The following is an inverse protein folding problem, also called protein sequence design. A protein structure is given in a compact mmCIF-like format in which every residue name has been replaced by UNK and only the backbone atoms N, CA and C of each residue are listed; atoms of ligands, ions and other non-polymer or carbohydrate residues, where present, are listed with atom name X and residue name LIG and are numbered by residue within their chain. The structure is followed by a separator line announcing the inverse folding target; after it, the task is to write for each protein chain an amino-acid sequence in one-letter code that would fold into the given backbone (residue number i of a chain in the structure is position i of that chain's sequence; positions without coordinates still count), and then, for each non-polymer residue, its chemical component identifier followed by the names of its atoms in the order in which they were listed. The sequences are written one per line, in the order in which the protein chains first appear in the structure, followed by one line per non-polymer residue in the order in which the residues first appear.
data_IF_605961494926
#
_entry.id   IF_605961494926
#
_cell.length_a   1.000
_cell.length_b   1.000
_cell.length_c   1.000
_cell.angle_alpha   90.00
_cell.angle_beta   90.00
_cell.angle_gamma   90.00
#
_symmetry.space_group_name_H-M   'P 1'
#
loop_
_entity.id
_entity.type
_entity.pdbx_description
1 polymer ?
#
# COMPACT_ATOMS: atom_id res chain seq x y z
N UNK A 1 -10.32 -20.99 44.71
CA UNK A 1 -11.02 -20.07 43.86
C UNK A 1 -10.54 -18.90 44.04
N UNK A 2 -9.29 -18.40 43.19
CA UNK A 2 -8.57 -17.47 43.22
C UNK A 2 -8.95 -16.76 41.86
N UNK A 3 -9.79 -15.37 41.97
CA UNK A 3 -9.68 -14.33 41.31
C UNK A 3 -8.79 -13.72 40.97
N UNK A 4 -7.95 -13.65 40.11
CA UNK A 4 -7.17 -13.19 39.51
C UNK A 4 -7.83 -11.64 38.25
N UNK A 5 -7.93 -10.58 39.27
CA UNK A 5 -8.47 -9.05 39.00
C UNK A 5 -7.19 -8.62 38.24
N UNK A 6 -7.92 -8.32 36.92
CA UNK A 6 -7.19 -7.76 35.59
C UNK A 6 -7.52 -6.29 36.00
N UNK A 7 -6.00 -5.59 36.12
CA UNK A 7 -5.86 -4.20 36.15
C UNK A 7 -6.11 -3.42 35.18
N UNK A 8 -7.33 -2.55 34.88
CA UNK A 8 -7.92 -1.58 33.49
C UNK A 8 -6.03 -1.38 33.16
N UNK A 9 -5.41 -0.98 32.16
CA UNK A 9 -4.53 -0.31 31.01
C UNK A 9 -4.75 1.23 31.63
N UNK A 10 -4.20 2.15 32.30
CA UNK A 10 -4.57 3.39 32.35
C UNK A 10 -4.37 4.17 30.85
N UNK A 11 -5.11 4.90 29.88
CA UNK A 11 -5.26 5.20 28.57
C UNK A 11 -4.03 6.70 28.93
N UNK A 12 -2.89 6.56 28.58
CA UNK A 12 -2.08 8.22 28.61
C UNK A 12 -2.56 8.82 27.45
N UNK A 13 -3.77 9.46 27.88
CA UNK A 13 -4.05 10.76 26.70
C UNK A 13 -2.46 11.58 26.71
N UNK A 14 -1.45 11.11 26.18
CA UNK A 14 -0.05 12.30 25.79
C UNK A 14 -0.64 12.74 24.38
N UNK A 15 -0.93 14.26 24.52
CA UNK A 15 -1.08 15.28 23.48
C UNK A 15 -0.24 15.07 22.72
N UNK A 16 0.29 14.20 21.14
CA UNK A 16 0.51 13.80 20.21
C UNK A 16 0.40 14.89 19.35
N UNK A 17 1.21 16.24 19.58
CA UNK A 17 1.13 16.73 18.40
C UNK A 17 2.73 16.42 17.61
N UNK A 18 2.27 15.09 17.20
CA UNK A 18 3.79 14.76 16.17
C UNK A 18 3.79 15.80 15.18
N UNK A 19 5.19 16.76 15.06
CA UNK A 19 5.25 17.01 13.63
C UNK A 19 6.03 15.79 13.26
N UNK A 20 5.33 14.65 12.32
CA UNK A 20 5.72 14.10 11.51
C UNK A 20 7.07 15.09 10.34
N UNK A 21 8.09 14.37 10.93
CA UNK A 21 9.17 14.61 10.02
C UNK A 21 8.71 14.46 8.25
N UNK A 22 8.57 14.98 7.68
CA UNK A 22 8.33 15.00 6.35
C UNK A 22 9.85 13.65 6.02
N UNK A 23 9.47 12.47 5.93
CA UNK A 23 10.59 11.22 5.17
C UNK A 23 10.80 11.50 3.70
N UNK A 24 11.99 11.69 2.85
CA UNK A 24 12.59 12.16 2.03
C UNK A 24 13.22 10.81 1.85
N UNK A 25 12.60 10.52 0.97
CA UNK A 25 13.77 8.87 0.69
C UNK A 25 14.87 9.31 -0.25
N UNK A 26 16.34 8.49 0.22
CA UNK A 26 17.26 8.65 -1.00
C UNK A 26 17.02 7.38 -1.92
N UNK A 27 18.17 7.60 -2.89
CA UNK A 27 18.43 6.86 -3.74
C UNK A 27 18.58 5.30 -3.49
N UNK A 28 19.25 5.45 -1.82
CA UNK A 28 19.85 4.25 -1.83
C UNK A 28 18.18 3.63 -1.10
N UNK A 29 17.44 4.07 -0.70
CA UNK A 29 16.05 3.26 -0.42
C UNK A 29 15.03 3.00 -1.19
N UNK A 30 14.96 3.06 -2.52
CA UNK A 30 14.48 2.98 -3.87
C UNK A 30 15.27 1.76 -4.63
N UNK A 31 16.66 2.01 -4.47
CA UNK A 31 17.39 0.54 -5.02
C UNK A 31 17.48 -0.35 -3.94
N UNK A 32 17.02 -0.60 -3.01
CA UNK A 32 16.61 -1.63 -1.48
C UNK A 32 15.69 -2.32 -2.04
N UNK A 33 14.13 -1.87 -2.42
CA UNK A 33 13.24 -2.40 -2.11
C UNK A 33 12.96 -3.00 -3.79
N UNK A 34 12.62 -4.09 -3.67
CA UNK A 34 12.50 -5.17 -4.65
C UNK A 34 11.88 -4.20 -5.74
N UNK A 35 10.45 -3.85 -5.45
CA UNK A 35 9.47 -2.97 -5.91
C UNK A 35 9.90 -1.90 -6.78
N UNK A 36 10.37 -1.11 -6.04
CA UNK A 36 10.64 0.38 -6.80
C UNK A 36 11.84 -0.16 -7.82
N UNK A 37 12.96 -0.91 -7.44
CA UNK A 37 13.54 -1.31 -8.30
C UNK A 37 13.20 -2.29 -9.62
N UNK A 38 12.22 -2.88 -9.40
CA UNK A 38 12.10 -3.42 -10.80
C UNK A 38 10.57 -2.48 -11.64
N UNK A 39 9.96 -1.14 -10.90
CA UNK A 39 9.40 -0.06 -11.89
C UNK A 39 10.69 0.55 -12.25
N UNK A 40 11.97 0.89 -11.96
CA UNK A 40 12.78 1.36 -12.82
C UNK A 40 13.24 0.55 -14.19
N UNK A 41 13.30 -0.60 -13.78
CA UNK A 41 14.15 -1.71 -15.01
C UNK A 41 12.73 -1.72 -15.70
N UNK A 42 11.34 -2.18 -15.89
CA UNK A 42 10.75 -1.77 -16.70
C UNK A 42 10.46 -0.59 -17.42
N UNK A 43 10.57 1.10 -16.68
CA UNK A 43 10.81 1.86 -17.15
C UNK A 43 11.98 1.97 -18.20
N UNK A 44 13.58 1.44 -17.76
CA UNK A 44 14.44 1.52 -19.21
C UNK A 44 14.49 0.18 -20.14
N UNK A 45 13.45 -0.99 -19.82
CA UNK A 45 13.02 -1.89 -20.77
C UNK A 45 12.01 -0.79 -21.83
N UNK A 46 11.04 -0.23 -21.19
CA UNK A 46 10.11 0.43 -22.33
C UNK A 46 10.51 1.67 -23.01
N UNK A 47 12.09 2.37 -22.78
CA UNK A 47 12.75 2.93 -23.57
C UNK A 47 11.91 4.35 -22.96
N UNK A 48 11.88 5.03 -21.56
CA UNK A 48 11.40 5.97 -21.15
C UNK A 48 12.55 6.74 -20.76
N UNK A 49 12.41 7.76 -20.41
CA UNK A 49 13.11 8.72 -19.63
C UNK A 49 12.95 9.51 -18.01
N UNK A 50 13.43 10.39 -17.83
CA UNK A 50 13.51 9.96 -16.47
C UNK A 50 11.95 11.24 -16.43
N UNK A 51 11.33 11.87 -17.32
CA UNK A 51 9.87 12.66 -17.41
C UNK A 51 8.25 11.97 -16.85
N UNK A 52 9.14 10.53 -17.39
CA UNK A 52 7.73 10.00 -17.92
C UNK A 52 7.44 9.37 -16.40
N UNK A 53 8.03 8.59 -15.84
CA UNK A 53 7.66 8.07 -14.54
C UNK A 53 7.05 8.95 -13.41
N UNK A 54 7.90 10.49 -14.14
CA UNK A 54 7.08 11.54 -13.45
C UNK A 54 5.72 11.80 -13.80
N UNK A 55 4.83 11.30 -14.67
CA UNK A 55 3.92 11.27 -14.45
C UNK A 55 2.55 10.46 -13.54
N UNK A 56 1.76 10.85 -13.00
CA UNK A 56 0.75 9.93 -12.21
C UNK A 56 0.90 8.59 -12.71
N UNK A 57 -0.09 9.10 -13.68
CA UNK A 57 -0.58 7.41 -14.14
C UNK A 57 0.49 6.44 -14.73
N UNK A 58 1.76 6.87 -15.09
CA UNK A 58 2.64 5.87 -15.14
C UNK A 58 3.46 5.49 -14.69
N UNK A 59 3.78 6.63 -13.37
CA UNK A 59 4.52 5.67 -11.93
C UNK A 59 3.39 4.95 -11.40
N UNK A 60 1.96 4.75 -11.27
CA UNK A 60 0.82 3.63 -11.05
C UNK A 60 1.32 2.22 -11.63
N UNK A 61 0.98 2.82 -13.14
CA UNK A 61 0.91 1.44 -14.06
C UNK A 61 2.41 0.82 -13.24
N UNK A 62 3.62 1.14 -13.56
CA UNK A 62 5.08 0.64 -13.63
C UNK A 62 4.67 -0.16 -11.98
N UNK A 63 4.27 0.76 -11.22
CA UNK A 63 3.81 0.21 -9.63
C UNK A 63 3.38 -0.91 -9.47
N UNK A 64 2.22 -0.96 -10.20
CA UNK A 64 1.70 -1.81 -10.51
C UNK A 64 1.92 -3.27 -10.47
N UNK A 65 2.26 -3.33 -12.14
CA UNK A 65 3.29 -4.27 -12.78
C UNK A 65 4.10 -4.50 -12.01
N UNK A 66 5.17 -4.51 -11.61
CA UNK A 66 6.03 -4.17 -10.98
C UNK A 66 5.85 -5.29 -9.65
N UNK A 67 4.36 -4.86 -9.16
CA UNK A 67 4.08 -5.20 -7.85
C UNK A 67 3.82 -6.84 -7.85
N UNK A 68 2.69 -6.79 -9.12
CA UNK A 68 2.47 -8.48 -9.72
C UNK A 68 3.10 -9.29 -10.18
N UNK A 69 4.32 -8.70 -11.24
CA UNK A 69 5.66 -9.55 -11.14
C UNK A 69 6.19 -9.83 -9.96
N UNK A 70 6.16 -9.26 -9.04
CA UNK A 70 6.95 -9.76 -7.84
C UNK A 70 6.26 -10.56 -6.77
N UNK A 71 4.87 -10.58 -7.24
CA UNK A 71 3.98 -10.90 -6.26
C UNK A 71 4.11 -12.80 -5.85
N UNK A 72 4.03 -12.87 -4.39
CA UNK A 72 3.86 -14.60 -4.01
C UNK A 72 3.41 -15.74 -5.40
N UNK A 73 2.81 -15.36 -5.41
CA UNK A 73 1.31 -15.71 -6.42
C UNK A 73 1.32 -15.59 -7.69
N UNK A 74 2.07 -14.90 -8.31
CA UNK A 74 2.25 -14.25 -9.97
C UNK A 74 2.99 -16.10 -9.84
N UNK A 75 2.11 -16.34 -11.27
CA UNK A 75 2.57 -17.30 -12.29
C UNK A 75 3.81 -17.33 -12.94
N UNK A 76 4.59 -18.17 -12.87
CA UNK A 76 6.07 -18.60 -13.72
C UNK A 76 7.08 -19.34 -13.78
N UNK A 77 7.82 -19.64 -14.13
CA UNK A 77 8.53 -20.92 -13.99
C UNK A 77 10.04 -20.35 -13.07
N UNK A 78 9.95 -19.02 -13.11
CA UNK A 78 10.77 -18.08 -11.89
C UNK A 78 9.92 -18.61 -10.28
N UNK A 79 10.98 -18.71 -9.43
CA UNK A 79 10.26 -18.44 -7.70
C UNK A 79 10.48 -16.92 -7.80
N UNK A 80 9.02 -16.51 -7.26
CA UNK A 80 9.02 -15.01 -6.56
C UNK A 80 10.23 -14.13 -6.24
N UNK A 81 11.13 -15.06 -5.14
CA UNK A 81 11.72 -14.56 -4.11
C UNK A 81 13.51 -14.30 -4.91
N UNK A 82 13.37 -15.24 -6.48
CA UNK A 82 14.52 -15.21 -7.45
C UNK A 82 14.40 -13.65 -8.47
N UNK A 83 12.73 -13.60 -8.77
CA UNK A 83 12.77 -12.42 -9.32
C UNK A 83 12.93 -10.93 -8.75
N UNK A 84 12.98 -11.34 -7.30
CA UNK A 84 13.25 -9.91 -6.55
C UNK A 84 14.69 -10.16 -6.23
N UNK A 85 14.96 -10.68 -6.31
CA UNK A 85 17.03 -10.60 -6.27
C UNK A 85 17.26 -9.89 -7.46
N UNK A 86 16.61 -10.43 -8.93
CA UNK A 86 17.01 -10.28 -10.07
C UNK A 86 16.56 -8.76 -10.45
N UNK A 87 15.31 -8.08 -10.19
CA UNK A 87 15.01 -6.85 -9.79
C UNK A 87 16.62 -5.97 -9.61
N UNK A 88 16.21 -6.42 -8.06
CA UNK A 88 18.07 -5.09 -7.17
C UNK A 88 19.14 -5.54 -8.03
N UNK A 89 19.76 -6.57 -8.54
CA UNK A 89 20.44 -6.66 -9.46
C UNK A 89 20.69 -5.96 -10.78
N UNK A 90 19.75 -6.00 -11.53
CA UNK A 90 19.35 -5.21 -12.46
C UNK A 90 19.35 -3.52 -12.49
N UNK A 91 18.30 -3.28 -11.14
CA UNK A 91 18.40 -1.97 -11.01
C UNK A 91 20.06 -1.14 -11.03
N UNK A 92 20.93 -1.93 -10.48
CA UNK A 92 21.79 -1.27 -10.17
C UNK A 92 22.88 -0.30 -11.10
N UNK A 93 23.08 -0.83 -12.35
CA UNK A 93 23.25 0.34 -13.37
C UNK A 93 22.69 1.15 -13.96
N UNK A 94 20.73 1.14 -13.79
CA UNK A 94 19.82 2.21 -13.87
C UNK A 94 20.37 3.71 -12.46
N UNK A 95 21.14 3.53 -11.24
CA UNK A 95 20.64 4.56 -10.67
C UNK A 95 21.25 6.15 -11.22
N UNK A 96 21.44 5.96 -12.79
CA UNK A 96 21.46 7.42 -12.81
C UNK A 96 19.71 8.09 -13.30
N UNK A 97 19.26 6.77 -13.52
CA UNK A 97 17.68 7.32 -14.02
C UNK A 97 17.26 7.18 -12.64
N UNK A 98 17.55 6.39 -11.75
CA UNK A 98 16.51 6.29 -10.44
C UNK A 98 16.67 7.81 -9.21
N UNK A 99 18.17 8.55 -9.69
CA UNK A 99 18.65 9.52 -9.02
C UNK A 99 17.50 10.92 -9.74
N UNK A 100 17.36 11.04 -11.23
CA UNK A 100 17.21 11.70 -11.69
C UNK A 100 15.70 11.70 -11.48
N UNK A 101 14.78 10.86 -11.56
CA UNK A 101 13.35 10.79 -11.51
C UNK A 101 13.08 11.02 -10.03
N UNK A 102 13.80 10.63 -8.92
CA UNK A 102 13.23 10.97 -7.29
C UNK A 102 13.78 11.91 -6.94
N UNK A 103 15.09 12.90 -7.61
CA UNK A 103 15.48 14.13 -7.52
C UNK A 103 13.94 15.31 -8.60
N UNK A 104 13.08 14.76 -9.25
CA UNK A 104 12.35 15.67 -9.71
C UNK A 104 11.36 16.10 -9.05
N UNK A 105 10.97 17.16 -9.25
CA UNK A 105 10.28 18.12 -7.95
C UNK A 105 8.46 17.93 -8.50
N UNK A 106 8.35 16.83 -9.76
CA UNK A 106 7.11 16.55 -10.25
C UNK A 106 6.45 15.18 -9.28
N UNK A 107 7.82 14.74 -8.70
CA UNK A 107 7.68 13.59 -8.02
C UNK A 107 7.22 13.58 -6.16
N UNK A 108 7.02 15.30 -5.96
CA UNK A 108 6.55 15.62 -4.44
C UNK A 108 5.72 14.95 -3.61
N UNK A 109 4.33 14.63 -5.09
CA UNK A 109 3.42 13.39 -4.86
C UNK A 109 3.51 12.17 -4.26
N UNK A 110 4.65 11.73 -4.27
CA UNK A 110 5.07 10.23 -3.64
C UNK A 110 5.18 9.97 -2.42
N UNK A 111 5.62 11.03 -1.48
CA UNK A 111 5.24 11.04 -0.08
C UNK A 111 4.50 11.59 0.83
N UNK A 112 3.62 12.52 -0.19
CA UNK A 112 2.37 13.13 0.07
C UNK A 112 1.99 12.44 1.11
N UNK A 113 1.07 12.87 2.06
CA UNK A 113 -0.28 12.54 2.83
C UNK A 113 -1.16 12.15 1.56
N UNK A 114 -2.50 11.54 1.37
CA UNK A 114 -3.44 10.80 1.24
C UNK A 114 -4.37 12.38 0.65
N UNK A 115 -4.73 12.52 -0.54
CA UNK A 115 -5.77 14.08 -0.79
C UNK A 115 -6.51 13.91 -0.31
N UNK A 116 -7.20 14.27 0.48
CA UNK A 116 -8.33 14.31 1.54
C UNK A 116 -9.69 14.41 1.12
N UNK A 117 -9.41 15.28 -0.43
CA UNK A 117 -10.70 16.00 -0.93
C UNK A 117 -11.02 15.23 -2.17
N UNK A 118 -10.08 13.99 -2.67
CA UNK A 118 -9.78 13.42 -3.94
C UNK A 118 -9.55 12.23 -3.44
N UNK A 119 -10.16 11.24 -2.69
CA UNK A 119 -10.04 9.41 -2.37
C UNK A 119 -11.22 8.98 -2.91
N UNK A 120 -10.22 7.91 -4.16
CA UNK A 120 -11.53 7.16 -4.57
C UNK A 120 -11.88 5.83 -3.92
N UNK A 121 -12.89 5.41 -4.00
CA UNK A 121 -13.32 4.03 -3.77
C UNK A 121 -14.06 3.57 -4.40
N UNK A 122 -13.54 1.81 -4.98
CA UNK A 122 -13.94 1.11 -6.63
C UNK A 122 -14.37 0.13 -5.42
N UNK A 123 -15.79 -0.87 -5.73
CA UNK A 123 -16.14 -1.46 -5.20
C UNK A 123 -16.83 -2.47 -6.56
N UNK A 124 -17.42 -3.92 -6.46
CA UNK A 124 -18.07 -4.67 -7.06
C UNK A 124 -19.12 -5.05 -6.34
N UNK A 125 -19.27 -4.96 -4.74
CA UNK A 125 -19.97 -5.42 -3.87
C UNK A 125 -20.82 -4.21 -3.45
N UNK A 126 -22.23 -4.42 -3.85
CA UNK A 126 -23.43 -3.53 -3.29
C UNK A 126 -23.58 -3.24 -1.92
N UNK A 127 -23.28 -3.92 -1.38
CA UNK A 127 -23.67 -4.37 0.40
C UNK A 127 -22.18 -3.02 0.81
N UNK A 128 -21.34 -3.01 0.34
CA UNK A 128 -20.53 -1.82 0.79
C UNK A 128 -20.82 -0.84 0.85
N UNK A 129 -21.23 0.36 1.80
CA UNK A 129 -21.81 1.86 2.48
C UNK A 129 -20.36 2.80 2.10
N UNK A 130 -19.18 3.08 1.75
CA UNK A 130 -18.68 3.71 1.93
C UNK A 130 -18.72 4.73 2.68
N UNK A 131 -20.06 5.29 3.28
CA UNK A 131 -20.27 6.16 4.26
C UNK A 131 -20.27 5.64 5.75
N UNK A 132 -20.27 4.13 5.76
CA UNK A 132 -20.15 3.44 7.13
C UNK A 132 -19.42 2.60 7.38
N UNK A 133 -18.02 2.40 7.40
CA UNK A 133 -16.92 1.95 7.72
C UNK A 133 -17.27 1.60 8.61
N UNK A 134 -17.43 -0.33 9.09
CA UNK A 134 -17.17 -0.69 10.11
C UNK A 134 -15.66 -0.58 10.83
N UNK A 135 -16.33 -0.68 12.24
CA UNK A 135 -14.27 -0.82 13.27
C UNK A 135 -14.10 -1.76 13.29
N UNK A 136 -13.02 -2.53 13.22
CA UNK A 136 -12.75 -3.42 13.63
C UNK A 136 -12.08 -3.90 14.73
N UNK A 137 -12.94 -4.93 15.44
CA UNK A 137 -13.06 -5.18 16.79
C UNK A 137 -12.70 -6.47 17.30
N UNK A 138 -11.89 -6.65 18.22
CA UNK A 138 -11.22 -8.09 18.86
C UNK A 138 -10.02 -7.94 18.14
N UNK A 139 -9.00 -9.07 18.38
CA UNK A 139 -7.60 -9.79 17.99
C UNK A 139 -7.43 -9.91 16.43
N UNK A 140 -6.44 -9.53 15.89
CA UNK A 140 -6.22 -9.81 14.64
C UNK A 140 -6.72 -10.99 14.18
N UNK A 141 -7.07 -11.70 13.26
CA UNK A 141 -7.50 -12.44 12.44
C UNK A 141 -6.59 -13.59 11.69
N UNK A 142 -6.65 -14.66 11.69
CA UNK A 142 -5.44 -15.06 10.24
C UNK A 142 -5.29 -14.59 9.32
N UNK A 143 -6.53 -13.96 8.67
CA UNK A 143 -6.22 -12.80 7.69
C UNK A 143 -5.92 -11.98 7.46
N UNK A 144 -6.43 -10.60 8.60
CA UNK A 144 -5.21 -9.81 9.03
C UNK A 144 -4.01 -10.37 8.89
N UNK A 145 -3.91 -11.08 9.57
CA UNK A 145 -2.18 -11.15 9.99
C UNK A 145 -1.37 -11.55 9.00
N UNK A 146 -2.18 -12.37 7.57
CA UNK A 146 -1.42 -12.76 6.09
C UNK A 146 -2.00 -11.64 5.00
N UNK A 147 -3.01 -11.25 5.06
CA UNK A 147 -2.91 -9.50 4.14
C UNK A 147 -2.45 -8.18 4.86
N UNK A 148 -2.26 -8.32 6.04
CA UNK A 148 -1.47 -7.11 6.79
C UNK A 148 -2.91 -6.06 6.62
N UNK A 149 -4.11 -5.95 6.26
CA UNK A 149 -5.05 -5.11 6.55
C UNK A 149 -6.46 -5.81 7.16
N UNK A 150 -7.52 -4.66 7.64
CA UNK A 150 -8.85 -5.35 8.00
C UNK A 150 -9.71 -6.24 7.04
N UNK A 151 -9.95 -6.95 7.46
CA UNK A 151 -11.28 -7.74 7.01
C UNK A 151 -12.04 -7.20 6.14
N UNK A 152 -13.30 -6.32 6.96
CA UNK A 152 -14.10 -5.66 6.64
C UNK A 152 -14.21 -4.38 6.10
N UNK A 153 -13.02 -3.55 5.45
CA UNK A 153 -12.67 -2.53 5.19
C UNK A 153 -13.17 -1.78 3.98
N UNK A 154 -13.20 -0.29 4.03
CA UNK A 154 -13.73 0.62 2.84
C UNK A 154 -12.30 1.18 2.42
N UNK A 155 -11.62 0.40 1.22
CA UNK A 155 -10.39 1.05 0.96
C UNK A 155 -10.36 2.47 0.35
N UNK A 156 -9.61 3.29 -0.10
CA UNK A 156 -9.43 4.38 -0.92
C UNK A 156 -8.33 4.12 -1.59
N UNK A 157 -8.14 4.80 -3.09
CA UNK A 157 -6.76 5.33 -3.63
C UNK A 157 -6.97 6.62 -3.60
N UNK A 158 -5.62 7.56 -3.86
CA UNK A 158 -5.69 8.65 -4.12
C UNK A 158 -5.93 8.51 -5.82
N UNK A 159 -6.79 10.02 -6.00
CA UNK A 159 -7.42 10.07 -7.35
C UNK A 159 -6.18 11.12 -7.91
N UNK A 160 -5.44 10.73 -9.40
CA UNK A 160 -4.67 11.58 -9.50
C UNK A 160 -5.04 12.86 -10.28
N UNK A 161 -4.08 13.49 -10.90
CA UNK A 161 -4.71 14.60 -11.58
C UNK A 161 -4.43 14.46 -13.15
N UNK A 162 -5.03 14.51 -14.03
CA UNK A 162 -4.92 13.88 -15.13
C UNK A 162 -5.57 14.88 -16.13
N UNK A 163 -5.13 15.09 -17.40
CA UNK A 163 -5.51 16.27 -18.14
C UNK A 163 -7.45 16.59 -18.71
N UNK A 164 -7.65 17.55 -18.86
CA UNK A 164 -8.90 17.56 -19.05
C UNK A 164 -9.57 16.83 -19.92
N UNK A 165 -11.03 15.99 -19.49
CA UNK A 165 -11.49 14.91 -20.74
C UNK A 165 -11.21 13.37 -20.59
N UNK A 166 -9.81 13.27 -19.59
CA UNK A 166 -8.91 12.16 -19.82
C UNK A 166 -9.93 11.22 -18.23
N UNK A 167 -9.69 9.79 -18.68
CA UNK A 167 -10.33 9.10 -17.60
C UNK A 167 -9.97 9.37 -16.13
N UNK A 168 -10.64 9.33 -15.33
CA UNK A 168 -9.76 9.56 -13.78
C UNK A 168 -9.10 8.34 -13.24
N UNK A 169 -7.97 8.61 -13.08
CA UNK A 169 -6.76 7.44 -12.52
C UNK A 169 -6.30 7.12 -11.34
N UNK A 170 -6.10 6.22 -10.16
CA UNK A 170 -5.52 6.15 -9.37
C UNK A 170 -4.98 4.80 -9.05
N UNK A 171 -4.13 4.55 -8.33
CA UNK A 171 -3.51 3.12 -8.42
C UNK A 171 -4.00 1.77 -7.88
N UNK A 172 -5.31 2.21 -7.27
CA UNK A 172 -6.35 1.15 -7.73
C UNK A 172 -6.68 1.14 -9.37
N UNK A 173 -7.17 2.06 -9.85
CA UNK A 173 -6.98 2.00 -11.55
C UNK A 173 -6.03 1.08 -12.45
N UNK A 174 -4.77 1.60 -11.85
CA UNK A 174 -3.57 1.08 -12.28
C UNK A 174 -3.64 -0.87 -12.15
N UNK A 175 -3.76 -0.77 -10.71
CA UNK A 175 -4.04 -2.45 -10.42
C UNK A 175 -4.73 -3.00 -10.98
N UNK A 176 -6.25 -2.47 -11.43
CA UNK A 176 -7.30 -2.94 -12.36
C UNK A 176 -6.85 -3.59 -13.64
N UNK A 177 -6.31 -2.51 -14.29
CA UNK A 177 -5.57 -2.47 -16.02
C UNK A 177 -4.75 -3.47 -15.76
N UNK A 178 -4.11 -3.75 -14.86
CA UNK A 178 -2.41 -4.68 -15.11
C UNK A 178 -3.07 -6.23 -14.46
N UNK A 179 -4.42 -6.61 -13.32
CA UNK A 179 -4.60 -7.58 -12.81
C UNK A 179 -4.03 -7.98 -11.86
N UNK A 180 -3.61 -6.57 -11.25
CA UNK A 180 -2.60 -7.40 -10.11
C UNK A 180 -3.06 -8.04 -8.92
N UNK A 181 -2.54 -8.73 -7.74
CA UNK A 181 -3.15 -9.17 -7.08
C UNK A 181 -4.26 -10.08 -7.00
N UNK A 182 -5.04 -10.33 -6.23
CA UNK A 182 -6.10 -11.34 -5.98
C UNK A 182 -7.22 -10.68 -6.02
N UNK A 183 -7.55 -9.67 -6.45
CA UNK A 183 -8.70 -8.78 -7.07
C UNK A 183 -9.38 -8.73 -8.05
N UNK A 184 -9.97 -9.88 -8.43
CA UNK A 184 -10.99 -9.68 -9.81
C UNK A 184 -12.48 -9.26 -9.58
N UNK A 185 -12.92 -7.87 -9.75
CA UNK A 185 -14.13 -7.72 -9.72
C UNK A 185 -15.04 -8.20 -10.51
N UNK A 186 -16.35 -8.27 -10.06
CA UNK A 186 -17.68 -8.31 -11.13
C UNK A 186 -18.14 -6.71 -12.09
N UNK A 187 -17.67 -6.33 -13.11
CA UNK A 187 -18.26 -5.64 -14.03
C UNK A 187 -19.75 -5.27 -14.13
N UNK A 188 -20.60 -4.37 -14.41
CA UNK A 188 -19.77 -2.78 -14.22
C UNK A 188 -19.29 -2.76 -12.31
N UNK A 189 -17.74 -2.04 -12.52
CA UNK A 189 -17.68 -1.56 -11.38
C UNK A 189 -17.93 -0.34 -10.53
N UNK A 190 -18.66 0.37 -9.58
CA UNK A 190 -19.15 1.41 -8.82
C UNK A 190 -17.15 1.98 -8.57
N UNK A 191 -17.84 3.39 -9.03
CA UNK A 191 -16.65 4.26 -8.75
C UNK A 191 -17.42 5.56 -7.37
N UNK A 192 -16.38 5.78 -6.52
CA UNK A 192 -17.50 6.97 -5.45
C UNK A 192 -16.23 7.70 -5.10
N UNK A 193 -15.83 9.04 -5.62
CA UNK A 193 -15.22 10.06 -4.96
C UNK A 193 -15.72 10.42 -3.65
N UNK A 194 -14.67 10.14 -2.50
CA UNK A 194 -14.63 10.49 -0.69
C UNK A 194 -13.90 11.41 -0.39
N UNK A 195 -14.84 12.68 0.01
CA UNK A 195 -14.20 13.03 1.01
C UNK A 195 -13.81 13.02 2.20
N UNK A 196 -12.86 13.17 3.13
CA UNK A 196 -12.43 12.96 4.14
C UNK A 196 -12.22 13.68 4.90
N UNK A 197 -12.94 13.72 6.45
CA UNK A 197 -13.04 14.92 7.09
C UNK A 197 -11.71 15.38 7.31
N UNK A 198 -11.63 17.40 8.02
CA UNK A 198 -10.48 17.41 8.05
C UNK A 198 -9.70 17.06 9.38
N UNK A 199 -10.92 16.41 10.39
CA UNK A 199 -10.33 16.10 11.66
C UNK A 199 -10.34 14.15 11.84
N UNK A 200 -9.83 13.90 10.71
CA UNK A 200 -9.28 12.20 10.30
C UNK A 200 -7.87 12.47 10.96
N UNK A 201 -7.97 11.36 11.99
CA UNK A 201 -6.24 11.06 12.14
C UNK A 201 -5.98 10.03 11.25
N UNK A 202 -4.67 10.24 10.28
CA UNK A 202 -4.14 8.73 9.63
C UNK A 202 -2.80 8.69 9.86
N UNK A 203 -2.45 7.37 10.03
CA UNK A 203 -1.16 7.12 10.21
C UNK A 203 -0.60 6.42 8.79
N UNK A 204 0.49 8.02 8.18
CA UNK A 204 1.09 7.74 7.24
C UNK A 204 2.40 6.26 7.27
N UNK A 205 2.59 5.51 6.06
CA UNK A 205 3.38 4.46 5.94
C UNK A 205 4.01 5.18 4.86
N UNK A 206 5.34 5.28 5.03
CA UNK A 206 5.91 6.37 4.04
C UNK A 206 7.61 5.90 4.05
N UNK A 207 7.89 4.21 4.71
CA UNK A 207 9.61 3.89 4.56
C UNK A 207 8.66 2.75 5.79
N UNK A 208 9.89 1.84 5.43
CA UNK A 208 9.94 0.50 6.52
C UNK A 208 9.75 0.71 8.02
N UNK A 209 10.13 1.22 8.56
CA UNK A 209 10.53 1.60 9.34
C UNK A 209 8.81 2.07 10.65
N UNK A 210 7.82 2.78 9.32
CA UNK A 210 7.11 3.35 10.28
C UNK A 210 5.93 2.04 10.18
N UNK A 211 6.37 0.95 8.70
CA UNK A 211 5.13 0.13 9.08
C UNK A 211 5.72 -0.93 10.58
N UNK A 212 6.93 -1.14 10.53
CA UNK A 212 7.68 -1.63 11.75
C UNK A 212 7.14 -0.90 12.76
N UNK A 213 6.71 0.08 12.94
CA UNK A 213 6.49 1.06 14.27
C UNK A 213 5.28 0.97 14.31
N UNK A 214 4.39 0.63 13.41
CA UNK A 214 2.97 0.05 13.45
C UNK A 214 2.60 -0.94 14.15
N UNK A 215 3.09 -2.12 13.64
CA UNK A 215 3.49 -3.22 14.45
C UNK A 215 3.72 -3.50 15.54
N UNK A 216 4.51 -2.95 15.68
CA UNK A 216 5.10 -3.25 17.23
C UNK A 216 4.47 -2.06 18.38
N UNK A 217 4.17 -0.81 17.80
CA UNK A 217 2.90 -0.65 18.59
C UNK A 217 1.26 -1.10 19.01
N UNK A 218 0.97 -1.89 17.98
CA UNK A 218 -0.37 -2.10 17.85
C UNK A 218 -0.55 -3.83 17.60
N UNK A 219 0.81 -4.16 17.55
CA UNK A 219 0.62 -5.83 16.69
C UNK A 219 0.69 -6.72 18.64
N UNK A 220 0.18 -7.91 18.72
CA UNK A 220 1.04 -8.45 19.78
C UNK A 220 2.03 -9.82 19.40
N UNK A 221 3.38 -9.46 19.43
CA UNK A 221 4.26 -10.45 19.12
C UNK A 221 3.92 -12.02 19.00
N UNK A 222 3.01 -12.43 20.28
CA UNK A 222 2.80 -13.35 20.88
C UNK A 222 1.32 -14.12 20.29
N UNK A 223 0.86 -13.36 19.17
CA UNK A 223 -0.14 -14.02 18.00
C UNK A 223 0.56 -14.52 16.68
N UNK A 224 1.60 -14.29 16.92
CA UNK A 224 2.52 -14.32 15.69
C UNK A 224 3.13 -15.98 15.81
N UNK A 225 2.58 -17.13 15.02
CA UNK A 225 3.09 -18.45 14.93
C UNK A 225 4.00 -18.60 13.96
N UNK A 226 4.53 -17.47 13.26
CA UNK A 226 5.85 -17.77 12.27
C UNK A 226 5.02 -17.23 10.89
N UNK A 227 5.69 -17.69 9.97
CA UNK A 227 5.75 -17.00 8.49
C UNK A 227 4.67 -18.38 7.91
N UNK A 228 3.81 -18.13 6.98
CA UNK A 228 2.59 -18.80 6.64
C UNK A 228 4.08 -19.87 5.67
N UNK A 229 4.45 -21.01 6.06
CA UNK A 229 5.14 -22.34 5.06
C UNK A 229 5.65 -21.73 3.79
N UNK A 230 4.02 -21.35 2.77
CA UNK A 230 4.11 -21.07 1.35
C UNK A 230 4.35 -19.65 1.11
N UNK A 231 4.19 -18.76 1.98
CA UNK A 231 4.94 -17.36 1.56
C UNK A 231 6.49 -17.72 2.02
N UNK A 232 7.42 -17.88 3.26
CA UNK A 232 8.49 -18.40 3.12
C UNK A 232 9.41 -19.49 2.16
N UNK A 233 8.39 -20.84 1.71
CA UNK A 233 9.12 -21.40 0.85
C UNK A 233 8.60 -20.95 -0.48
N UNK A 234 8.19 -19.84 -1.18
CA UNK A 234 7.87 -20.10 -2.57
C UNK A 234 8.60 -18.64 -2.70
N UNK A 235 8.48 -17.44 -1.43
CA UNK A 235 8.43 -16.34 -1.80
C UNK A 235 9.72 -15.25 -0.72
N UNK A 236 10.29 -16.45 -0.04
CA UNK A 236 11.36 -16.18 1.38
C UNK A 236 10.57 -15.01 1.91
N UNK A 237 9.35 -14.95 2.21
CA UNK A 237 8.96 -14.21 2.96
C UNK A 237 8.68 -14.13 4.40
N UNK A 238 9.04 -13.44 5.62
CA UNK A 238 8.93 -13.43 6.83
C UNK A 238 7.88 -12.21 7.39
N UNK A 239 7.16 -12.38 7.30
CA UNK A 239 6.22 -11.37 7.34
C UNK A 239 6.12 -11.03 8.85
N UNK A 240 6.12 -11.11 9.79
CA UNK A 240 6.26 -11.11 11.08
C UNK A 240 5.10 -11.11 11.39
N UNK A 241 4.66 -10.42 12.88
CA UNK A 241 3.26 -9.67 13.46
C UNK A 241 2.37 -8.81 12.56
N UNK A 242 1.21 -8.88 12.72
CA UNK A 242 0.86 -7.84 11.92
C UNK A 242 -0.25 -7.13 12.99
N UNK A 243 -0.56 -5.70 12.85
CA UNK A 243 -1.02 -5.15 13.70
C UNK A 243 -2.23 -5.35 14.30
N UNK A 244 -2.89 -5.35 15.80
CA UNK A 244 -3.83 -5.18 15.62
C UNK A 244 -5.15 -4.39 15.69
N UNK A 245 -5.80 -4.53 14.40
CA UNK A 245 -6.85 -3.31 13.81
C UNK A 245 -7.29 -2.71 14.80
N UNK A 246 -8.15 -3.35 15.55
CA UNK A 246 -9.24 -2.82 16.62
C UNK A 246 -8.33 -1.89 17.36
N UNK A 247 -7.07 -2.14 17.42
CA UNK A 247 -5.79 -0.90 18.81
C UNK A 247 -5.81 -0.24 17.99
N UNK A 248 -5.11 -0.26 16.80
CA UNK A 248 -4.83 0.89 15.76
C UNK A 248 -6.39 1.61 16.07
N UNK A 249 -7.23 1.08 15.33
CA UNK A 249 -8.73 2.08 15.19
C UNK A 249 -9.07 2.93 16.40
N UNK A 250 -8.12 2.57 17.88
CA UNK A 250 -8.25 3.62 18.76
C UNK A 250 -7.77 4.88 18.79
N UNK A 251 -6.55 4.55 18.06
CA UNK A 251 -5.80 6.20 18.00
C UNK A 251 -5.74 7.04 16.46
N UNK A 252 -6.48 6.18 15.77
CA UNK A 252 -6.20 6.21 14.26
C UNK A 252 -7.62 5.90 12.98
N UNK A 253 -7.97 7.10 12.41
CA UNK A 253 -8.93 6.72 11.57
C UNK A 253 -8.96 5.85 10.57
N UNK A 254 -7.78 6.11 9.97
CA UNK A 254 -7.10 5.42 8.31
C UNK A 254 -5.63 4.99 8.92
N UNK A 255 -5.06 4.32 7.68
CA UNK A 255 -3.67 3.95 7.79
C UNK A 255 -3.30 4.23 6.05
N UNK A 256 -2.78 4.84 6.00
CA UNK A 256 -2.44 5.30 4.51
C UNK A 256 -1.13 4.71 3.98
N UNK A 257 -0.83 3.90 2.92
CA UNK A 257 0.44 3.77 2.43
C UNK A 257 0.82 4.63 1.28
N UNK A 258 1.51 5.61 1.53
CA UNK A 258 1.95 6.64 -0.15
C UNK A 258 2.86 5.43 -0.90
N UNK A 259 2.60 6.28 -2.01
CA UNK A 259 3.44 5.69 -3.22
C UNK A 259 4.75 5.74 -2.80
N UNK A 260 5.66 6.68 -2.20
CA UNK A 260 7.15 6.53 -1.34
C UNK A 260 7.25 5.38 -0.49
N UNK A 261 6.12 5.39 0.27
CA UNK A 261 6.22 4.19 1.10
C UNK A 261 6.05 2.98 0.80
N UNK A 262 5.10 2.66 -0.28
CA UNK A 262 4.74 1.26 -1.39
C UNK A 262 6.43 1.14 -2.28
N UNK A 263 7.07 2.12 -2.55
CA UNK A 263 8.67 1.81 -3.55
C UNK A 263 9.94 1.77 -2.68
N UNK A 264 9.47 1.74 -0.94
CA UNK A 264 10.62 1.63 0.15
C UNK A 264 10.62 0.56 1.32
N UNK A 265 9.31 0.35 1.05
CA UNK A 265 8.64 -0.49 2.26
C UNK A 265 8.13 -2.01 1.89
N UNK A 266 8.13 -2.21 0.31
CA UNK A 266 7.66 -3.39 -0.28
C UNK A 266 8.87 -4.48 -0.26
N UNK A 267 8.43 -5.51 0.45
CA UNK A 267 9.15 -7.15 0.39
C UNK A 267 10.67 -6.50 1.65
N UNK A 268 10.88 -5.24 2.16
CA UNK A 268 11.69 -4.75 2.80
C UNK A 268 12.22 -5.10 4.18
N UNK A 269 12.46 -5.68 4.85
CA UNK A 269 12.69 -6.48 6.04
C UNK A 269 13.20 -5.39 7.47
N UNK A 270 12.65 -5.23 8.58
CA UNK A 270 13.24 -4.63 9.17
C UNK A 270 13.46 -5.53 10.63
N UNK A 271 14.31 -5.94 11.15
CA UNK A 271 14.65 -6.12 12.40
C UNK A 271 15.02 -5.36 13.45
N UNK A 272 14.54 -5.91 15.15
CA UNK A 272 14.79 -5.38 15.81
C UNK A 272 15.18 -6.56 16.71
N UNK A 273 15.58 -6.19 17.83
CA UNK A 273 15.92 -7.50 19.08
C UNK A 273 14.71 -7.95 19.59
N UNK A 274 13.50 -7.55 19.38
CA UNK A 274 12.10 -8.03 19.73
C UNK A 274 11.27 -8.48 18.43
N UNK A 275 11.30 -7.83 17.05
CA UNK A 275 10.55 -8.73 16.17
C UNK A 275 10.95 -8.35 14.67
N UNK A 276 10.88 -9.04 13.73
CA UNK A 276 11.12 -8.29 12.56
C UNK A 276 9.77 -8.82 11.63
N UNK A 277 9.90 -7.37 11.19
CA UNK A 277 8.50 -7.37 10.17
C UNK A 277 8.45 -6.74 8.60
N UNK A 278 7.89 -7.48 7.47
CA UNK A 278 7.78 -7.14 5.84
C UNK A 278 6.52 -7.14 5.68
N UNK A 279 6.62 -5.55 4.99
CA UNK A 279 5.38 -5.45 4.14
C UNK A 279 5.24 -5.92 3.11
N UNK A 280 3.84 -6.30 2.48
CA UNK A 280 4.32 -7.46 1.71
C UNK A 280 2.90 -7.38 0.84
N UNK A 281 1.55 -7.08 1.29
CA UNK A 281 0.40 -7.68 0.94
C UNK A 281 -0.69 -6.05 0.23
N UNK A 282 0.68 -4.69 0.35
CA UNK A 282 -0.63 -3.84 -0.36
C UNK A 282 0.68 -3.65 -1.42
N UNK A 283 -0.82 -3.76 -3.03
CA UNK A 283 -0.41 -3.49 -4.13
C UNK A 283 -0.14 -2.43 -5.01
N UNK A 284 -1.26 -1.79 -3.69
CA UNK A 284 -0.59 0.51 -4.67
C UNK A 284 -1.04 0.86 -3.40
N UNK A 285 -0.32 2.37 -3.58
CA UNK A 285 -0.97 3.61 -2.96
C UNK A 285 -2.23 2.90 -2.41
N UNK A 286 -3.06 2.91 -1.02
CA UNK A 286 -4.01 2.90 -0.30
C UNK A 286 -4.41 3.34 0.92
N UNK A 287 -5.29 4.21 1.29
CA UNK A 287 -5.81 3.91 2.52
C UNK A 287 -6.91 2.45 3.14
N UNK A 288 -6.62 1.74 3.52
CA UNK A 288 -7.71 1.25 4.54
C UNK A 288 -8.00 2.40 5.48
N UNK A 289 -9.61 2.70 5.72
CA UNK A 289 -10.32 3.35 6.80
C UNK A 289 -11.16 2.19 7.19
N UNK A 290 -10.99 2.88 8.85
CA UNK A 290 -10.94 2.09 10.10
C UNK A 290 -12.08 2.22 11.37
N UNK A 291 -12.74 3.78 10.40
CA UNK A 291 -13.27 4.37 11.05
C UNK A 291 -14.34 5.42 10.03
N UNK A 292 -15.72 5.73 10.56
CA UNK A 292 -16.61 6.72 9.63
C UNK A 292 -15.85 7.67 9.68
N UNK A 293 -15.24 8.28 8.51
CA UNK A 293 -14.81 9.64 8.56
C UNK A 293 -15.16 10.51 7.07
N UNK A 294 -16.01 9.92 6.42
CA UNK A 294 -16.19 10.36 5.45
C UNK A 294 -17.19 11.75 5.36
N UNK A 295 -17.06 13.15 4.90
CA UNK A 295 -18.07 13.97 5.30
C UNK A 295 -19.14 13.90 3.70
N UNK A 296 -18.56 14.04 2.79
CA UNK A 296 -19.07 13.70 1.24
C UNK A 296 -18.60 12.25 0.42
N UNK A 297 -19.86 11.79 -0.45
CA UNK A 297 -19.54 11.06 -1.24
C UNK A 297 -20.13 10.89 -2.75
N UNK A 298 -19.29 11.20 -4.04
CA UNK A 298 -20.23 11.28 -5.35
C UNK A 298 -19.69 10.31 -5.89
N UNK A 299 -20.66 10.09 -6.32
CA UNK A 299 -21.05 8.61 -7.20
C UNK A 299 -19.92 9.46 -8.84
N UNK A 300 -18.97 8.45 -9.36
CA UNK A 300 -18.72 8.88 -10.46
C UNK A 300 -19.27 7.87 -11.60
N UNK A 301 -19.17 7.74 -13.12
CA UNK A 301 -19.71 6.89 -13.80
C UNK A 301 -18.88 5.25 -13.32
N UNK A 302 -19.70 4.45 -13.52
CA UNK A 302 -18.88 3.48 -13.15
C UNK A 302 -18.11 3.09 -14.44
N UNK A 303 -17.03 1.91 -14.07
CA UNK A 303 -15.89 1.20 -14.75
C UNK A 303 -17.23 0.12 -14.97
N UNK A 304 -16.82 0.04 -16.88
CA UNK A 304 -18.17 -1.12 -17.52
C UNK A 304 -16.90 -2.39 -17.79
N UNK A 305 -15.60 -2.29 -17.68
CA UNK A 305 -14.50 -3.08 -18.17
C UNK A 305 -13.55 -2.40 -17.43
N UNK A 306 -12.57 -3.94 -17.08
CA UNK A 306 -10.60 -3.41 -16.34
C UNK A 306 -10.31 -2.14 -17.30
N UNK A 307 -9.56 -1.11 -16.74
CA UNK A 307 -8.70 0.01 -17.30
C UNK A 307 -7.69 -0.77 -18.47
N UNK A 308 -7.59 -0.35 -19.65
CA UNK A 308 -6.62 -0.71 -20.91
C UNK A 308 -5.52 -0.32 -20.04
N UNK A 309 -4.66 -1.67 -19.19
CA UNK A 309 -3.15 -1.50 -19.08
C UNK A 309 -2.10 -1.81 -20.04
N UNK A 310 -2.87 -2.22 -20.82
CA UNK A 310 -1.63 -2.41 -22.31
C UNK A 310 -1.03 -1.04 -23.18
N UNK A 311 -1.96 0.12 -22.94
CA UNK A 311 -2.16 1.11 -23.88
C UNK A 311 -0.77 1.91 -23.25
N UNK A 312 -0.56 1.36 -21.46
CA UNK A 312 0.98 1.95 -21.25
C UNK A 312 2.06 1.44 -21.27
N UNK A 313 2.16 -0.04 -21.27
CA UNK A 313 3.45 -0.65 -21.44
C UNK A 313 3.33 -1.87 -22.38
N UNK A 314 4.09 -1.93 -23.51
CA UNK A 314 3.83 -3.50 -24.66
C UNK A 314 4.68 -4.55 -23.93
N UNK A 315 3.85 -5.37 -23.45
CA UNK A 315 4.55 -6.72 -22.65
C UNK A 315 6.03 -7.18 -23.70
N UNK A 316 6.96 -7.61 -23.16
CA UNK A 316 7.67 -8.71 -23.72
C UNK A 316 7.64 -9.05 -25.15
#
# INVERSE_FOLDING_TARGET
MHIIGSQPRSARSGGLTRCQHVFVPDVADFMRDPVAALVFVLADRAGLDADEPADPATASVLASTAFDELNPWSGGDDRPAARRARALELVKPLRPLVDAVINDSRNAWWPAPGNRSRQLHLTDDDRVDPMRVATPAGPATGWEMYAQKPEHRVETSTELTVAPGETTISGAHADLGYGAGDWFPDYPLRQTRLCVSDDARVYEINRPEDWHGLVMRYGDPGSYRGPSEQLLDLAGIDHGPAPTWSAVAADWNGVHLTLAGMFTSSFVLVSTADATTTLWAWEFERTPWLQPVFNAATPLPPLEEAPDGSGFLNPW
#
